data_IF_442282464881
#
_entry.id   IF_442282464881
#
_cell.length_a   1.000
_cell.length_b   1.000
_cell.length_c   1.000
_cell.angle_alpha   90.00
_cell.angle_beta   90.00
_cell.angle_gamma   90.00
#
_symmetry.space_group_name_H-M   'P 1'
#
loop_
_entity.id
_entity.type
_entity.pdbx_description
1 polymer ?
#
# COMPACT_ATOMS: atom_id res chain seq x y z
N UNK A 1 -59.09 34.80 -3.34
CA UNK A 1 -58.42 33.79 -4.33
C UNK A 1 -57.33 34.32 -5.30
N UNK A 2 -55.99 33.85 -5.05
CA UNK A 2 -55.30 33.14 -4.98
C UNK A 2 -53.88 33.67 -4.63
N UNK A 3 -53.47 33.40 -3.59
CA UNK A 3 -51.86 33.52 -3.41
C UNK A 3 -50.91 32.26 -4.10
N UNK A 4 -49.93 33.33 -5.57
CA UNK A 4 -49.06 32.18 -5.80
C UNK A 4 -47.72 31.96 -4.90
N UNK A 5 -47.44 30.40 -4.53
CA UNK A 5 -46.38 30.27 -4.35
C UNK A 5 -45.62 29.90 -4.87
N UNK A 6 -44.28 30.64 -5.26
CA UNK A 6 -43.16 30.24 -5.79
C UNK A 6 -42.35 29.37 -5.32
N UNK A 7 -42.33 28.34 -5.18
CA UNK A 7 -41.62 27.04 -4.89
C UNK A 7 -39.87 27.49 -5.36
N UNK A 8 -39.06 28.46 -4.81
CA UNK A 8 -37.92 27.67 -5.51
C UNK A 8 -37.13 26.24 -4.78
N UNK A 9 -37.16 25.77 -5.83
CA UNK A 9 -36.14 24.37 -5.71
C UNK A 9 -34.72 24.56 -5.42
N UNK A 10 -33.84 25.17 -4.54
CA UNK A 10 -32.57 25.10 -4.61
C UNK A 10 -31.87 23.30 -4.43
N UNK A 11 -31.75 23.17 -5.83
CA UNK A 11 -31.01 21.86 -6.09
C UNK A 11 -30.04 22.23 -6.04
N UNK A 12 -29.53 22.01 -4.34
CA UNK A 12 -27.88 21.65 -4.22
C UNK A 12 -26.92 20.79 -5.15
N UNK A 13 -26.40 21.06 -6.18
CA UNK A 13 -25.57 19.93 -6.84
C UNK A 13 -23.55 20.10 -5.84
N UNK A 14 -24.79 18.84 -5.35
CA UNK A 14 -23.30 18.04 -4.67
C UNK A 14 -22.19 18.09 -5.59
N UNK A 15 -21.42 18.96 -5.45
CA UNK A 15 -20.01 19.36 -6.12
C UNK A 15 -19.29 17.93 -5.53
N UNK A 16 -19.33 16.66 -6.38
CA UNK A 16 -18.18 16.06 -6.16
C UNK A 16 -17.00 16.75 -6.56
N UNK A 17 -16.62 16.82 -5.50
CA UNK A 17 -15.20 17.07 -5.68
C UNK A 17 -14.38 16.41 -6.27
N UNK A 18 -12.87 16.75 -7.46
CA UNK A 18 -12.68 15.44 -7.73
C UNK A 18 -11.79 14.88 -7.10
N UNK A 19 -11.90 13.86 -6.62
CA UNK A 19 -10.66 13.24 -5.50
C UNK A 19 -9.77 13.49 -6.67
N UNK A 20 -8.98 13.85 -5.74
CA UNK A 20 -7.34 14.42 -6.32
C UNK A 20 -6.61 12.81 -6.32
N UNK A 21 -6.24 12.57 -7.22
CA UNK A 21 -5.68 11.02 -7.09
C UNK A 21 -4.69 11.06 -6.38
N UNK A 22 -4.62 10.32 -4.97
CA UNK A 22 -3.83 10.22 -4.10
C UNK A 22 -2.56 9.51 -4.96
N UNK A 23 -1.70 10.53 -5.15
CA UNK A 23 -0.19 10.11 -5.05
C UNK A 23 0.74 9.64 -4.08
N UNK A 24 0.98 8.05 -4.73
CA UNK A 24 2.01 7.53 -3.78
C UNK A 24 2.91 7.96 -2.98
N UNK A 25 3.10 8.53 -1.96
CA UNK A 25 3.82 8.84 -1.35
C UNK A 25 5.49 8.94 -0.95
N UNK A 26 5.52 6.73 -1.11
CA UNK A 26 6.50 6.27 -0.98
C UNK A 26 7.46 6.97 -2.23
N UNK A 27 8.66 6.61 -2.00
CA UNK A 27 9.97 7.19 -2.89
C UNK A 27 9.93 6.12 -4.05
N UNK A 28 9.53 6.79 -5.55
CA UNK A 28 9.32 5.60 -6.65
C UNK A 28 10.08 4.49 -6.65
N UNK A 29 11.49 4.62 -6.82
CA UNK A 29 12.72 3.97 -6.65
C UNK A 29 12.11 2.42 -5.77
N UNK A 30 11.75 2.62 -4.39
CA UNK A 30 11.48 1.88 -3.42
C UNK A 30 10.53 0.98 -3.90
N UNK A 31 9.17 1.43 -4.32
CA UNK A 31 8.30 1.71 -4.75
C UNK A 31 7.79 0.12 -6.08
N UNK A 32 8.86 0.68 -7.50
CA UNK A 32 9.04 0.12 -8.23
C UNK A 32 9.38 -1.24 -7.91
N UNK A 33 10.80 -0.98 -7.09
CA UNK A 33 11.66 -2.49 -6.44
C UNK A 33 10.47 -3.42 -5.88
N UNK A 34 9.75 -3.27 -4.76
CA UNK A 34 8.70 -3.95 -4.26
C UNK A 34 7.50 -4.16 -5.07
N UNK A 35 7.61 -3.33 -6.24
CA UNK A 35 6.60 -3.75 -7.21
C UNK A 35 6.98 -5.31 -7.94
N UNK A 36 8.27 -5.34 -7.89
CA UNK A 36 8.67 -6.34 -8.64
C UNK A 36 9.04 -7.74 -8.15
N UNK A 37 9.32 -7.64 -6.72
CA UNK A 37 9.43 -8.75 -5.69
C UNK A 37 8.16 -9.23 -6.42
N UNK A 38 6.89 -8.44 -5.77
CA UNK A 38 5.27 -8.93 -5.70
C UNK A 38 5.21 -9.51 -7.27
N UNK A 39 5.92 -9.27 -8.08
CA UNK A 39 5.48 -9.90 -9.30
C UNK A 39 6.44 -11.09 -9.51
N UNK A 40 7.78 -11.23 -9.23
CA UNK A 40 8.30 -12.24 -9.26
C UNK A 40 7.66 -13.15 -8.21
N UNK A 41 7.63 -13.21 -6.97
CA UNK A 41 6.81 -13.69 -5.85
C UNK A 41 5.65 -14.23 -6.33
N UNK A 42 4.58 -13.68 -7.19
CA UNK A 42 3.36 -14.37 -7.70
C UNK A 42 3.10 -14.56 -9.51
N UNK A 43 4.50 -15.19 -9.62
CA UNK A 43 4.81 -15.75 -10.98
C UNK A 43 3.82 -17.48 -11.01
N UNK A 44 3.08 -16.76 -11.94
CA UNK A 44 2.21 -18.02 -12.21
C UNK A 44 0.51 -17.89 -11.66
N UNK A 45 0.33 -16.52 -11.18
CA UNK A 45 -0.83 -16.86 -10.63
C UNK A 45 -1.13 -15.01 -11.16
N UNK A 46 -3.09 -14.80 -10.90
CA UNK A 46 -3.11 -13.47 -11.07
C UNK A 46 -2.30 -12.34 -10.48
N UNK A 47 -1.86 -11.03 -11.56
CA UNK A 47 -0.98 -9.85 -10.72
C UNK A 47 -2.45 -9.02 -9.65
N UNK A 48 -1.32 -8.64 -8.64
CA UNK A 48 -1.96 -7.92 -7.76
C UNK A 48 -1.75 -6.14 -8.53
N UNK A 49 -2.55 -5.28 -8.50
CA UNK A 49 -1.76 -4.10 -8.59
C UNK A 49 -1.79 -3.41 -7.65
N UNK A 50 -0.56 -2.35 -8.05
CA UNK A 50 -0.24 -1.44 -6.35
C UNK A 50 -1.68 -0.32 -6.62
N UNK A 51 -2.08 -0.13 -5.14
CA UNK A 51 -2.70 0.93 -4.59
C UNK A 51 -2.29 1.86 -3.99
N UNK A 52 -2.37 3.24 -4.23
CA UNK A 52 -2.16 4.54 -3.52
C UNK A 52 -2.87 4.58 -2.17
N UNK A 53 -4.01 4.25 -2.46
CA UNK A 53 -4.96 4.19 -1.04
C UNK A 53 -4.36 3.16 0.27
N UNK A 54 -4.14 1.81 -0.81
CA UNK A 54 -3.68 0.77 0.75
C UNK A 54 -2.27 1.81 0.75
N UNK A 55 -1.47 2.45 0.00
CA UNK A 55 -0.03 2.61 0.53
C UNK A 55 -0.45 3.72 1.62
N UNK A 56 -1.29 4.90 1.77
CA UNK A 56 -1.86 5.78 2.46
C UNK A 56 -2.31 4.97 3.64
N UNK A 57 -3.13 4.18 3.98
CA UNK A 57 -3.37 3.14 5.15
C UNK A 57 -1.92 2.90 5.37
N UNK A 58 -1.05 1.88 4.91
CA UNK A 58 -0.16 1.63 5.99
C UNK A 58 0.65 2.44 6.13
N UNK A 59 0.99 3.39 5.55
CA UNK A 59 1.62 4.51 6.08
C UNK A 59 0.91 5.10 7.55
N UNK A 60 -0.58 5.12 7.31
CA UNK A 60 -1.16 6.01 8.58
C UNK A 60 -0.75 4.56 9.54
N UNK A 61 -0.40 3.38 9.53
CA UNK A 61 -1.09 2.29 10.20
C UNK A 61 -2.23 1.32 10.24
N UNK A 62 -3.20 2.12 9.25
CA UNK A 62 -4.78 1.81 9.73
C UNK A 62 -4.91 0.05 8.93
N UNK A 63 -4.49 -0.62 9.56
CA UNK A 63 -4.23 -1.83 9.13
C UNK A 63 -5.27 -3.07 8.85
N UNK A 64 -6.59 -2.25 10.16
CA UNK A 64 -7.72 -3.44 10.40
C UNK A 64 -8.56 -3.91 8.94
N UNK A 65 -8.84 -5.17 9.25
CA UNK A 65 -9.88 -5.77 7.97
C UNK A 65 -8.90 -6.63 6.77
N UNK A 66 -7.75 -5.36 6.82
CA UNK A 66 -6.67 -6.61 5.65
C UNK A 66 -5.59 -7.46 5.81
N UNK A 67 -5.26 -8.13 4.57
CA UNK A 67 -4.35 -8.85 4.80
C UNK A 67 -2.85 -8.09 5.00
N UNK A 68 -1.89 -8.36 5.76
CA UNK A 68 -0.81 -7.85 5.97
C UNK A 68 0.67 -8.48 6.41
N UNK A 69 1.69 -7.87 5.44
CA UNK A 69 3.02 -8.03 6.08
C UNK A 69 3.54 -7.64 6.92
N UNK A 70 4.77 -7.39 7.73
CA UNK A 70 6.11 -6.53 7.98
C UNK A 70 7.17 -7.09 7.73
N UNK A 71 7.60 -6.45 6.74
CA UNK A 71 8.92 -7.35 6.95
C UNK A 71 10.48 -6.17 7.44
N UNK A 72 10.86 -6.74 8.46
CA UNK A 72 11.90 -5.91 9.24
C UNK A 72 13.37 -5.86 8.32
N UNK A 73 13.88 -4.83 7.89
CA UNK A 73 15.40 -4.77 7.26
C UNK A 73 16.31 -4.39 8.62
N UNK A 74 17.01 -5.27 8.56
CA UNK A 74 18.26 -5.25 9.04
C UNK A 74 19.39 -3.95 9.19
N UNK A 75 19.65 -3.77 10.66
CA UNK A 75 20.25 -2.21 10.48
C UNK A 75 21.56 -2.00 11.11
N UNK A 76 22.51 -1.48 10.09
CA UNK A 76 23.90 -1.60 10.94
C UNK A 76 24.75 -2.38 10.44
N UNK A 77 24.13 -3.60 9.28
CA UNK A 77 24.96 -4.50 8.74
C UNK A 77 26.26 -4.40 7.77
N UNK A 78 26.18 -2.66 7.77
CA UNK A 78 27.32 -2.62 6.43
C UNK A 78 26.60 -2.68 4.38
N UNK A 79 25.64 -2.92 4.83
CA UNK A 79 24.85 -3.03 3.68
C UNK A 79 23.52 -1.84 3.26
N UNK A 80 23.44 -1.41 1.70
CA UNK A 80 22.47 -0.15 1.70
C UNK A 80 21.37 -0.63 2.19
N UNK A 81 20.42 0.17 1.97
CA UNK A 81 19.12 -0.22 2.38
C UNK A 81 18.29 -1.08 1.25
N UNK A 82 18.39 -0.75 -0.10
CA UNK A 82 18.66 -1.34 -1.19
C UNK A 82 19.02 -2.86 -1.48
N UNK A 83 19.61 -3.04 -0.97
CA UNK A 83 20.97 -4.51 -0.27
C UNK A 83 19.96 -5.30 0.80
N UNK A 84 19.39 -4.64 1.32
CA UNK A 84 18.76 -5.29 3.03
C UNK A 84 17.42 -5.36 1.94
N UNK A 85 16.29 -4.66 1.52
CA UNK A 85 15.29 -4.79 0.91
C UNK A 85 15.62 -6.08 0.05
N UNK A 86 16.62 -6.04 -0.89
CA UNK A 86 16.57 -7.32 -2.12
C UNK A 86 16.76 -8.73 -1.26
N UNK A 87 17.63 -8.61 -0.44
CA UNK A 87 17.71 -10.17 0.44
C UNK A 87 16.21 -10.27 1.78
N UNK A 88 15.81 -9.15 1.64
CA UNK A 88 14.50 -9.46 2.90
C UNK A 88 13.19 -10.28 1.69
N UNK A 89 13.32 -9.44 1.05
CA UNK A 89 12.20 -10.34 -0.53
C UNK A 89 12.36 -11.39 -1.23
N UNK A 90 13.80 -11.69 -1.32
CA UNK A 90 14.56 -12.70 -2.14
C UNK A 90 14.69 -14.03 -0.72
N UNK A 91 14.78 -13.76 0.90
CA UNK A 91 14.81 -14.96 1.44
C UNK A 91 13.37 -14.88 2.59
N UNK A 92 12.56 -14.37 1.62
CA UNK A 92 11.08 -14.49 2.30
C UNK A 92 11.04 -16.12 2.51
N UNK A 93 11.21 -16.80 3.85
CA UNK A 93 10.47 -18.02 4.26
C UNK A 93 9.33 -18.10 3.56
N UNK A 94 9.31 -19.62 3.52
CA UNK A 94 7.82 -20.05 2.99
C UNK A 94 7.31 -19.90 4.66
N UNK A 95 5.59 -19.47 4.54
CA UNK A 95 4.51 -19.33 5.41
C UNK A 95 3.47 -18.23 5.60
N UNK A 96 3.52 -17.73 6.21
CA UNK A 96 2.04 -16.56 6.41
C UNK A 96 2.48 -15.47 5.57
N UNK A 97 3.67 -14.76 5.63
CA UNK A 97 3.80 -13.60 4.48
C UNK A 97 4.23 -14.14 3.28
N UNK A 98 4.78 -14.94 2.82
CA UNK A 98 4.48 -15.47 1.39
C UNK A 98 3.16 -15.70 1.02
N UNK A 99 2.55 -16.63 1.56
CA UNK A 99 1.13 -16.96 1.71
C UNK A 99 0.25 -15.85 1.15
N UNK A 100 0.11 -14.84 2.38
CA UNK A 100 -0.19 -13.16 1.83
C UNK A 100 0.08 -12.71 0.27
N UNK A 101 1.58 -12.68 0.25
CA UNK A 101 1.42 -12.10 -1.26
C UNK A 101 1.31 -13.24 -2.55
N UNK A 102 1.28 -14.33 -2.17
CA UNK A 102 1.01 -15.47 -3.03
C UNK A 102 -1.04 -15.55 -2.99
N UNK A 103 -1.86 -15.31 -2.41
CA UNK A 103 -2.77 -15.21 -2.25
C UNK A 103 -3.86 -14.79 -3.22
N UNK A 104 -3.99 -15.60 -4.50
CA UNK A 104 -4.89 -15.42 -5.54
C UNK A 104 -6.30 -14.80 -5.48
N UNK A 105 -6.74 -14.33 -4.35
CA UNK A 105 -8.14 -13.44 -3.96
C UNK A 105 -7.31 -12.08 -3.76
N UNK A 106 -6.15 -11.47 -3.46
CA UNK A 106 -5.46 -10.74 -3.49
C UNK A 106 -5.52 -9.56 -4.92
N UNK A 107 -6.10 -9.20 -4.68
CA UNK A 107 -6.27 -8.36 -6.03
C UNK A 107 -5.67 -6.70 -6.40
N UNK A 108 -5.13 -6.12 -4.42
CA UNK A 108 -4.55 -5.04 -4.42
C UNK A 108 -4.17 -4.88 -3.54
N UNK A 109 -2.56 -4.77 -3.69
CA UNK A 109 -2.16 -3.99 -2.60
C UNK A 109 -1.30 -2.87 -2.26
N UNK A 110 -0.86 -1.86 -1.41
CA UNK A 110 -0.21 -1.11 -1.05
C UNK A 110 0.91 -0.78 0.13
N UNK A 111 2.38 -0.70 -0.01
CA UNK A 111 3.24 -0.77 0.73
C UNK A 111 3.92 0.57 1.60
N UNK A 112 4.23 1.01 2.48
CA UNK A 112 4.89 1.43 3.08
C UNK A 112 6.48 1.44 4.04
N UNK A 113 7.55 1.97 3.23
CA UNK A 113 9.09 1.68 3.57
C UNK A 113 9.25 2.96 5.18
N UNK A 114 9.61 2.26 5.81
CA UNK A 114 10.50 3.06 6.77
C UNK A 114 12.10 2.65 6.46
N UNK A 115 12.33 3.37 5.80
CA UNK A 115 14.11 3.48 5.31
C UNK A 115 15.31 4.24 5.84
N UNK A 116 14.78 5.54 6.74
CA UNK A 116 15.61 6.28 6.81
C UNK A 116 16.11 6.57 8.39
N UNK A 117 17.30 5.74 8.86
CA UNK A 117 17.96 5.23 9.62
C UNK A 117 17.98 6.69 11.11
N UNK A 118 18.09 7.90 10.26
CA UNK A 118 18.11 8.94 11.03
C UNK A 118 16.56 9.11 11.92
N UNK A 119 15.69 8.84 10.94
CA UNK A 119 14.33 9.14 11.63
C UNK A 119 13.38 7.91 12.20
N UNK A 120 13.95 6.59 11.75
CA UNK A 120 13.19 5.12 12.37
C UNK A 120 14.22 4.71 12.73
N UNK A 121 13.93 4.17 14.58
CA UNK A 121 14.91 3.28 14.85
C UNK A 121 14.70 1.71 14.51
N UNK A 122 13.75 1.88 14.02
CA UNK A 122 14.04 0.49 12.51
C UNK A 122 13.82 0.00 11.44
N UNK A 123 14.31 -0.33 10.87
CA UNK A 123 13.88 -0.20 9.38
C UNK A 123 12.81 -1.43 8.87
N UNK A 124 12.14 -0.80 7.99
CA UNK A 124 10.97 -1.88 7.69
C UNK A 124 10.05 -1.67 6.21
N UNK A 125 9.52 -2.84 5.80
CA UNK A 125 8.41 -2.40 4.86
C UNK A 125 6.98 -3.12 5.58
N UNK A 126 6.06 -2.54 5.42
CA UNK A 126 5.07 -2.77 5.96
C UNK A 126 3.94 -2.87 4.27
N UNK A 127 3.20 -3.97 3.69
CA UNK A 127 2.07 -4.19 3.18
C UNK A 127 0.85 -4.68 3.53
N UNK A 128 -0.15 -3.91 2.58
CA UNK A 128 -1.74 -4.34 3.17
C UNK A 128 -1.88 -4.51 1.79
N UNK A 129 -2.79 -5.55 1.97
CA UNK A 129 -3.77 -6.63 1.04
C UNK A 129 -5.29 -6.37 1.12
N UNK A 130 -5.66 -5.90 0.07
CA UNK A 130 -7.18 -6.03 -0.16
C UNK A 130 -7.81 -7.10 0.62
N UNK A 131 -7.50 -8.52 0.76
CA UNK A 131 -7.97 -9.78 0.97
C UNK A 131 -6.99 -10.31 1.80
N UNK A 132 -7.31 -11.28 3.21
CA UNK A 132 -6.66 -11.47 4.19
C UNK A 132 -6.78 -13.14 4.52
#
# INVERSE_FOLDING_TARGET
MQWLLVLLSATALLAETPENPIDCAMAQHYRKKIENFHKELRSGIPEAKYDCELERKARLDKIDGYGTIKINLPKNNGKSVDENLKEAFTKLPEGKKLRQIKDPQVTKYGCWGKFYSQIYNQLSVVCIYDHK
#
